data_IF_283923676326
#
_entry.id   IF_283923676326
#
_cell.length_a   1.000
_cell.length_b   1.000
_cell.length_c   1.000
_cell.angle_alpha   90.00
_cell.angle_beta   90.00
_cell.angle_gamma   90.00
#
_symmetry.space_group_name_H-M   'P 1'
#
loop_
_entity.id
_entity.type
_entity.pdbx_description
1 polymer ?
#
# COMPACT_ATOMS: atom_id res chain seq x y z
N UNK A 1 3.80 -22.86 -12.88
CA UNK A 1 4.00 -23.14 -11.19
C UNK A 1 2.91 -23.89 -10.58
N UNK A 2 3.23 -24.43 -9.35
CA UNK A 2 2.57 -25.27 -8.21
C UNK A 2 3.25 -25.38 -7.19
N UNK A 3 2.47 -24.53 -5.96
CA UNK A 3 3.51 -24.72 -5.25
C UNK A 3 1.88 -24.14 -4.15
N UNK A 4 2.22 -24.91 -2.48
CA UNK A 4 1.61 -24.98 -1.53
C UNK A 4 2.45 -24.66 -0.16
N UNK A 5 1.57 -23.61 0.10
CA UNK A 5 2.14 -23.17 2.07
C UNK A 5 0.79 -23.63 2.78
N UNK A 6 1.21 -23.81 4.17
CA UNK A 6 0.42 -23.81 5.29
C UNK A 6 0.42 -23.19 6.21
N UNK A 7 -0.28 -22.32 6.75
CA UNK A 7 0.04 -21.23 8.55
C UNK A 7 -0.61 -22.44 9.00
N UNK A 8 -0.62 -21.78 10.33
CA UNK A 8 -1.68 -22.65 11.70
C UNK A 8 -3.04 -23.35 11.34
N UNK A 9 -3.63 -22.42 10.41
CA UNK A 9 -4.83 -22.85 10.56
C UNK A 9 -5.39 -22.69 9.06
N UNK A 10 -4.50 -22.06 8.15
CA UNK A 10 -4.96 -21.87 7.20
C UNK A 10 -4.30 -22.58 5.91
N UNK A 11 -4.28 -22.25 4.41
CA UNK A 11 -3.60 -23.11 3.58
C UNK A 11 -4.07 -22.28 2.63
N UNK A 12 -2.78 -21.74 1.73
CA UNK A 12 -2.70 -21.08 0.40
C UNK A 12 -2.14 -21.93 -0.60
N UNK A 13 -2.55 -21.95 -1.83
CA UNK A 13 -1.90 -22.57 -2.87
C UNK A 13 -1.79 -21.92 -4.51
N UNK A 14 -1.16 -22.19 -5.23
CA UNK A 14 -0.62 -21.80 -6.50
C UNK A 14 -1.11 -22.86 -7.88
N UNK A 15 -1.94 -22.44 -8.51
CA UNK A 15 -2.29 -23.22 -9.96
C UNK A 15 -1.42 -22.90 -10.87
N UNK A 16 -1.15 -24.05 -12.08
CA UNK A 16 -0.51 -24.04 -13.16
C UNK A 16 -0.12 -22.75 -13.94
N UNK A 17 -1.28 -21.80 -14.08
CA UNK A 17 -1.92 -20.29 -14.51
C UNK A 17 -1.26 -19.58 -13.45
N UNK A 18 -1.15 -19.70 -12.32
CA UNK A 18 -0.47 -18.69 -11.75
C UNK A 18 -1.54 -18.39 -10.43
N UNK A 19 -2.77 -19.06 -10.47
CA UNK A 19 -4.22 -18.67 -9.76
C UNK A 19 -3.45 -18.43 -8.44
N UNK A 20 -3.55 -17.91 -7.58
CA UNK A 20 -3.56 -18.01 -5.83
C UNK A 20 -4.86 -18.51 -5.09
N UNK A 21 -5.18 -19.51 -4.52
CA UNK A 21 -6.15 -20.23 -3.72
C UNK A 21 -5.63 -20.19 -2.34
N UNK A 22 -7.23 -20.11 -1.73
CA UNK A 22 -6.78 -19.77 -0.09
C UNK A 22 -7.74 -21.24 0.53
N UNK A 23 -7.64 -21.42 1.67
CA UNK A 23 -8.95 -21.88 2.75
C UNK A 23 -8.29 -22.22 4.15
N UNK A 24 -9.60 -21.93 5.11
CA UNK A 24 -9.24 -22.29 6.30
C UNK A 24 -9.32 -21.43 7.12
N UNK A 25 -9.22 -21.38 8.11
CA UNK A 25 -9.09 -19.87 8.95
C UNK A 25 -9.00 -18.40 8.59
N UNK A 26 -9.92 -17.42 8.95
CA UNK A 26 -9.47 -16.33 8.73
C UNK A 26 -10.01 -15.16 9.48
N UNK A 27 -9.71 -15.84 10.65
CA UNK A 27 -9.75 -14.84 12.13
C UNK A 27 -8.77 -13.39 12.11
N UNK A 28 -7.60 -13.10 10.94
CA UNK A 28 -6.69 -12.03 10.89
C UNK A 28 -7.42 -11.74 10.10
N UNK A 29 -8.08 -11.87 8.72
CA UNK A 29 -7.88 -12.08 7.88
C UNK A 29 -6.79 -12.61 6.50
N UNK A 30 -6.15 -13.25 6.77
CA UNK A 30 -5.10 -14.57 6.16
C UNK A 30 -5.55 -14.96 5.64
N UNK A 31 -7.04 -15.25 4.81
CA UNK A 31 -7.51 -15.28 3.49
C UNK A 31 -7.35 -14.28 2.43
N UNK A 32 -7.58 -12.87 2.99
CA UNK A 32 -7.73 -11.66 2.05
C UNK A 32 -8.79 -11.53 0.69
N UNK A 33 -9.67 -12.08 1.06
CA UNK A 33 -10.60 -12.46 0.53
C UNK A 33 -12.14 -10.98 0.92
N UNK A 34 -12.06 -10.13 1.30
CA UNK A 34 -12.38 -9.25 1.91
C UNK A 34 -13.42 -8.83 3.43
N UNK A 35 -13.32 -10.68 3.87
CA UNK A 35 -13.92 -10.40 5.18
C UNK A 35 -13.23 -11.45 6.39
N UNK A 36 -13.40 -11.96 7.26
CA UNK A 36 -12.92 -12.32 8.68
C UNK A 36 -13.59 -13.56 8.69
N UNK A 37 -14.19 -14.27 7.99
CA UNK A 37 -15.13 -15.06 7.97
C UNK A 37 -14.31 -16.48 7.26
N UNK A 38 -13.90 -17.43 8.52
CA UNK A 38 -13.20 -19.06 7.84
C UNK A 38 -14.34 -19.63 6.39
N UNK A 39 -13.25 -20.43 5.83
CA UNK A 39 -13.51 -21.18 5.06
C UNK A 39 -13.57 -22.71 4.54
N UNK A 40 -13.89 -23.57 4.71
CA UNK A 40 -13.40 -25.27 4.78
C UNK A 40 -13.64 -25.54 2.74
N UNK A 41 -13.72 -23.95 2.23
CA UNK A 41 -13.21 -24.39 0.23
C UNK A 41 -12.38 -23.65 -0.41
N UNK A 42 -11.92 -23.91 -1.07
CA UNK A 42 -11.01 -22.99 -1.63
C UNK A 42 -11.41 -21.98 -2.50
N UNK A 43 -11.52 -20.80 -2.09
CA UNK A 43 -11.17 -19.55 -2.34
C UNK A 43 -10.30 -19.19 -3.66
N UNK A 44 -10.47 -18.33 -4.66
CA UNK A 44 -9.82 -17.72 -5.35
C UNK A 44 -9.71 -16.35 -5.46
N UNK A 45 -8.61 -16.16 -4.93
CA UNK A 45 -8.09 -14.40 -4.44
C UNK A 45 -7.73 -13.80 -5.31
N UNK A 46 -6.70 -14.34 -6.18
CA UNK A 46 -5.92 -13.75 -7.48
C UNK A 46 -6.34 -14.95 -8.30
N UNK A 47 -6.34 -14.11 -9.84
CA UNK A 47 -6.46 -15.03 -10.64
C UNK A 47 -5.22 -15.75 -11.62
N UNK A 48 -4.29 -14.95 -12.03
CA UNK A 48 -3.64 -15.37 -12.30
C UNK A 48 -1.98 -14.15 -11.88
N UNK A 49 -0.38 -14.89 -12.68
CA UNK A 49 0.45 -14.15 -12.47
C UNK A 49 1.01 -14.11 -10.87
N UNK A 50 0.69 -14.97 -10.19
CA UNK A 50 1.09 -15.59 -8.56
C UNK A 50 2.75 -16.31 -9.25
N UNK A 51 3.75 -16.07 -8.49
CA UNK A 51 5.00 -16.91 -9.11
C UNK A 51 5.44 -17.43 -7.21
N UNK A 52 5.28 -16.59 -6.50
CA UNK A 52 6.13 -17.48 -5.27
C UNK A 52 4.99 -17.05 -4.16
N UNK A 53 4.65 -18.10 -2.90
CA UNK A 53 3.37 -18.19 -1.86
C UNK A 53 4.59 -18.27 -0.64
N UNK A 54 4.05 -17.48 0.58
CA UNK A 54 4.67 -18.56 1.99
C UNK A 54 3.45 -18.00 3.31
N UNK A 55 3.31 -18.74 4.18
CA UNK A 55 2.44 -18.58 4.90
C UNK A 55 3.05 -18.66 6.32
N UNK A 56 2.53 -17.94 7.43
CA UNK A 56 3.14 -17.72 9.09
C UNK A 56 1.81 -17.99 9.47
N UNK A 57 1.75 -17.94 10.63
CA UNK A 57 1.17 -18.86 12.01
C UNK A 57 -0.87 -18.02 11.53
N UNK A 58 -0.40 -16.44 11.35
CA UNK A 58 -2.22 -16.02 10.96
C UNK A 58 -1.86 -14.93 9.70
N UNK A 59 -0.49 -15.20 8.74
CA UNK A 59 -0.25 -14.74 7.94
C UNK A 59 0.33 -14.97 6.31
N UNK A 60 -0.38 -14.34 5.29
CA UNK A 60 -0.17 -14.67 4.14
C UNK A 60 0.74 -13.66 3.12
N UNK A 61 1.38 -14.35 2.34
CA UNK A 61 2.56 -13.30 1.79
C UNK A 61 2.61 -14.17 0.25
N UNK A 62 2.87 -13.42 -0.75
CA UNK A 62 2.84 -13.80 -2.12
C UNK A 62 3.56 -13.19 -3.28
N UNK A 63 4.09 -13.21 -4.05
CA UNK A 63 4.79 -12.38 -5.48
C UNK A 63 4.26 -12.70 -6.59
N UNK A 64 4.19 -11.81 -6.95
CA UNK A 64 3.62 -11.49 -8.50
C UNK A 64 4.93 -11.62 -9.60
N UNK A 65 4.28 -12.03 -11.11
CA UNK A 65 5.62 -12.12 -11.81
C UNK A 65 6.12 -10.76 -12.17
N UNK A 66 5.52 -9.50 -12.03
CA UNK A 66 6.27 -8.38 -11.76
C UNK A 66 6.99 -7.86 -10.57
N UNK A 67 7.51 -9.05 -9.54
CA UNK A 67 8.09 -8.70 -8.94
C UNK A 67 8.18 -7.93 -7.72
N UNK A 68 6.17 -7.88 -7.60
CA UNK A 68 5.50 -7.06 -6.39
C UNK A 68 5.25 -8.05 -5.70
N UNK A 69 5.73 -7.97 -4.21
CA UNK A 69 5.43 -8.73 -3.04
C UNK A 69 4.23 -7.94 -2.04
N UNK A 70 2.92 -9.12 -2.19
CA UNK A 70 1.48 -8.98 -1.47
C UNK A 70 1.39 -9.32 -0.44
N UNK A 71 0.98 -8.78 0.94
CA UNK A 71 0.61 -9.60 2.49
C UNK A 71 -0.96 -9.38 2.51
N UNK A 72 -1.38 -9.77 3.40
CA UNK A 72 -2.17 -10.22 3.73
C UNK A 72 -2.80 -11.09 5.55
N UNK A 73 -3.56 -10.62 6.13
CA UNK A 73 -3.81 -11.18 7.65
C UNK A 73 -2.83 -10.49 8.84
N UNK A 74 -2.86 -11.45 9.59
CA UNK A 74 -2.29 -10.91 11.08
C UNK A 74 -0.98 -9.62 10.86
N UNK A 75 -1.58 -8.46 11.31
CA UNK A 75 -0.74 -7.34 11.60
C UNK A 75 -0.22 -6.90 12.88
N UNK A 76 -0.51 -7.38 13.83
CA UNK A 76 -0.41 -6.88 15.57
C UNK A 76 0.47 -6.33 15.89
N UNK A 77 1.58 -6.97 15.10
CA UNK A 77 3.47 -6.71 15.39
C UNK A 77 4.44 -6.14 13.92
N UNK A 78 3.39 -5.70 12.84
CA UNK A 78 3.83 -5.39 11.70
C UNK A 78 3.96 -6.17 10.88
N UNK A 79 3.78 -7.54 10.98
CA UNK A 79 3.98 -8.17 10.05
C UNK A 79 3.92 -8.28 8.63
N UNK A 80 2.95 -7.53 8.15
CA UNK A 80 2.77 -7.13 6.71
C UNK A 80 3.92 -6.15 6.78
N UNK A 81 4.72 -5.02 7.28
CA UNK A 81 5.60 -4.43 6.58
C UNK A 81 5.07 -3.16 6.04
N UNK A 82 3.95 -2.77 6.12
CA UNK A 82 2.87 -1.61 5.51
C UNK A 82 3.17 -0.68 6.97
N UNK A 83 3.98 -0.68 7.61
CA UNK A 83 3.90 0.26 9.06
C UNK A 83 2.58 0.78 9.37
N UNK A 84 1.90 -0.27 9.41
CA UNK A 84 0.53 -0.41 10.32
C UNK A 84 0.55 -1.56 11.10
N UNK A 85 -0.67 -1.56 11.84
CA UNK A 85 -0.56 -2.47 12.82
C UNK A 85 -2.03 -2.91 13.01
N UNK A 86 -3.06 -2.91 12.27
CA UNK A 86 -4.30 -3.22 11.79
C UNK A 86 -4.14 -4.07 10.76
N UNK A 87 -5.25 -5.51 10.98
CA UNK A 87 -5.19 -6.44 9.77
C UNK A 87 -5.80 -6.25 8.73
N UNK A 88 -5.56 -5.70 7.63
CA UNK A 88 -6.86 -5.85 6.04
C UNK A 88 -7.04 -7.32 5.75
N UNK A 89 -8.40 -7.17 5.65
CA UNK A 89 -9.07 -8.24 5.59
C UNK A 89 -8.62 -8.44 3.78
N UNK A 90 -8.09 -7.31 3.19
CA UNK A 90 -7.35 -7.44 1.76
C UNK A 90 -6.07 -7.62 1.56
N UNK A 91 -5.60 -8.19 0.20
CA UNK A 91 -3.94 -8.52 -0.18
C UNK A 91 -3.65 -6.45 -0.52
N UNK A 92 -2.46 -6.48 0.35
CA UNK A 92 -2.13 -4.98 -0.03
C UNK A 92 -0.88 -5.03 -0.66
N UNK A 93 -0.49 -4.90 -1.46
CA UNK A 93 1.30 -4.86 -2.11
C UNK A 93 2.42 -4.01 -1.13
N UNK A 94 3.18 -4.76 -0.72
CA UNK A 94 4.35 -4.27 0.07
C UNK A 94 5.41 -3.87 -0.34
N UNK A 95 5.46 -4.29 -1.51
CA UNK A 95 6.82 -4.47 -1.97
C UNK A 95 6.38 -4.28 -3.68
N UNK A 96 7.01 -2.81 -4.70
CA UNK A 96 7.81 -1.59 -4.05
C UNK A 96 6.53 -1.21 -3.50
N UNK A 97 7.16 -0.34 -2.93
CA UNK A 97 5.87 0.80 -1.70
C UNK A 97 5.39 1.68 -2.61
N UNK A 98 4.02 1.19 -2.69
CA UNK A 98 2.66 2.02 -3.39
C UNK A 98 2.86 3.37 -3.61
N UNK A 99 3.07 3.93 -4.33
CA UNK A 99 3.48 5.71 -4.39
C UNK A 99 1.72 5.83 -3.61
N UNK A 100 1.71 7.47 -3.02
CA UNK A 100 0.63 7.91 -2.66
C UNK A 100 -0.24 8.43 -4.18
N UNK A 101 -1.51 7.98 -4.06
CA UNK A 101 -2.73 8.57 -5.33
C UNK A 101 -3.04 9.62 -5.07
N UNK A 102 -2.42 10.98 -5.93
CA UNK A 102 -2.99 12.15 -6.26
C UNK A 102 -4.75 11.97 -5.84
N UNK A 103 -5.73 12.46 -4.90
CA UNK A 103 -7.07 12.35 -5.12
C UNK A 103 -7.39 13.41 -6.14
N UNK A 104 -6.89 14.60 -5.47
CA UNK A 104 -7.60 15.90 -5.49
C UNK A 104 -6.72 16.90 -5.34
N UNK A 105 -6.89 17.98 -6.47
CA UNK A 105 -5.91 19.55 -6.26
C UNK A 105 -6.39 20.71 -6.51
N UNK A 106 -6.79 21.17 -5.72
CA UNK A 106 -7.19 22.60 -5.61
C UNK A 106 -6.47 23.75 -5.99
N UNK A 107 -6.62 25.19 -7.02
CA UNK A 107 -6.50 25.85 -6.72
C UNK A 107 -7.66 27.04 -6.59
N UNK A 108 -7.55 27.55 -5.51
CA UNK A 108 -8.36 28.79 -4.37
C UNK A 108 -7.33 30.12 -5.05
N UNK A 109 -7.82 31.12 -5.58
CA UNK A 109 -6.63 32.21 -5.40
C UNK A 109 -5.15 32.14 -5.71
N UNK A 110 -4.71 32.32 -4.70
CA UNK A 110 -3.30 31.88 -4.50
C UNK A 110 -2.50 30.57 -3.85
N UNK A 111 -4.29 30.04 -3.06
CA UNK A 111 -3.89 28.68 -2.25
C UNK A 111 -4.35 27.40 -3.28
N UNK A 112 -3.28 26.78 -2.70
CA UNK A 112 -3.30 25.05 -3.38
C UNK A 112 -3.70 24.13 -2.05
N UNK A 113 -4.26 23.46 -2.72
CA UNK A 113 -4.47 22.29 -1.99
C UNK A 113 -4.56 21.30 -2.56
N UNK A 114 -3.75 19.97 -1.99
CA UNK A 114 -3.39 18.69 -2.08
C UNK A 114 -4.13 17.79 -1.32
N UNK A 115 -4.41 16.73 -2.11
CA UNK A 115 -5.01 15.50 -1.43
C UNK A 115 -4.56 14.19 -2.05
N UNK A 116 -3.69 13.46 -1.31
CA UNK A 116 -3.51 11.90 -1.70
C UNK A 116 -3.68 10.75 -0.77
N UNK A 117 -4.20 9.69 -1.80
CA UNK A 117 -4.72 8.00 -0.30
C UNK A 117 -2.99 7.57 -0.27
N UNK A 118 -2.41 6.95 0.81
CA UNK A 118 -1.13 6.61 1.17
C UNK A 118 -1.93 5.16 1.85
N UNK A 119 -1.24 4.19 0.79
CA UNK A 119 -1.45 2.76 1.01
C UNK A 119 -0.29 2.44 2.20
N UNK A 120 0.34 3.04 2.47
CA UNK A 120 1.90 2.85 3.30
C UNK A 120 1.54 3.73 4.85
N UNK A 121 1.93 3.29 5.94
CA UNK A 121 2.31 4.16 7.01
C UNK A 121 3.64 4.96 6.98
N UNK A 122 4.00 6.19 7.65
CA UNK A 122 4.52 6.86 8.11
C UNK A 122 4.91 8.34 7.55
N UNK A 123 5.59 8.87 7.36
CA UNK A 123 5.57 10.52 7.38
C UNK A 123 5.85 10.86 5.95
N UNK A 124 5.37 11.96 5.07
CA UNK A 124 5.39 11.82 3.96
C UNK A 124 5.55 13.56 3.65
N UNK A 125 5.93 14.05 2.78
CA UNK A 125 6.42 15.42 2.60
C UNK A 125 5.51 15.53 1.01
N UNK A 126 5.32 17.01 0.93
CA UNK A 126 5.17 17.53 0.11
C UNK A 126 6.46 18.23 -0.64
N UNK A 127 7.25 18.08 -1.45
CA UNK A 127 8.06 18.64 -1.69
C UNK A 127 8.24 19.49 -2.87
N UNK A 128 8.19 20.72 -3.70
CA UNK A 128 8.55 21.49 -4.42
C UNK A 128 9.61 21.82 -5.24
N UNK A 129 10.08 22.29 -6.73
CA UNK A 129 11.13 22.50 -7.10
C UNK A 129 10.29 23.23 -8.35
N UNK A 130 11.09 24.69 -8.67
CA UNK A 130 11.34 25.20 -10.54
C UNK A 130 12.75 24.65 -11.36
N UNK A 131 13.46 23.49 -10.85
CA UNK A 131 14.43 23.10 -11.54
C UNK A 131 14.09 21.19 -11.37
N UNK A 132 13.50 21.00 -12.33
CA UNK A 132 12.82 19.42 -12.74
C UNK A 132 14.28 18.65 -12.70
N UNK A 133 15.33 18.76 -13.23
CA UNK A 133 16.15 18.17 -13.43
C UNK A 133 16.98 17.89 -12.20
N UNK A 134 17.11 18.30 -11.37
CA UNK A 134 17.81 18.06 -9.75
C UNK A 134 16.63 16.87 -9.23
N UNK A 135 17.62 16.23 -8.55
CA UNK A 135 17.18 14.79 -8.09
C UNK A 135 16.09 14.98 -6.74
N UNK A 136 15.10 14.17 -6.22
CA UNK A 136 14.28 14.68 -5.14
C UNK A 136 14.78 15.13 -4.14
N UNK A 137 16.17 14.54 -3.60
CA UNK A 137 16.91 14.85 -2.46
C UNK A 137 17.15 16.48 -2.52
N UNK A 138 17.14 16.87 -3.75
CA UNK A 138 17.22 18.68 -3.33
C UNK A 138 16.31 19.35 -3.74
N UNK A 139 14.70 18.50 -3.58
CA UNK A 139 13.54 19.46 -4.08
C UNK A 139 13.26 19.79 -2.30
N UNK A 140 12.79 21.33 -2.29
CA UNK A 140 12.39 21.77 -1.07
C UNK A 140 10.70 21.33 -0.49
N UNK A 141 11.39 20.69 0.60
CA UNK A 141 9.95 20.32 1.53
C UNK A 141 8.76 21.67 1.93
N UNK A 142 7.98 21.76 1.89
CA UNK A 142 6.80 22.64 1.90
C UNK A 142 5.66 22.14 2.75
N UNK A 143 5.57 20.63 3.09
CA UNK A 143 4.03 20.76 3.67
C UNK A 143 4.90 19.16 4.52
N UNK A 144 4.06 18.38 5.26
CA UNK A 144 4.22 17.08 6.18
C UNK A 144 3.34 16.65 6.88
N UNK A 145 2.92 15.35 6.47
CA UNK A 145 1.36 14.64 7.49
C UNK A 145 2.34 13.07 7.52
N UNK A 146 1.81 13.07 8.51
CA UNK A 146 1.98 11.20 9.34
C UNK A 146 0.88 10.58 9.54
N UNK A 147 0.93 9.57 8.36
CA UNK A 147 -0.36 8.40 8.22
C UNK A 147 0.14 7.16 9.14
N UNK A 148 -1.28 7.08 9.84
CA UNK A 148 -0.55 5.89 11.36
C UNK A 148 -1.42 4.78 11.20
N UNK A 149 -2.80 4.33 10.34
CA UNK A 149 -3.40 3.73 10.19
C UNK A 149 -4.03 3.64 8.74
N UNK A 150 -4.69 3.06 8.59
CA UNK A 150 -5.87 2.81 7.33
C UNK A 150 -7.06 3.36 7.42
N UNK A 151 -7.16 4.04 8.69
CA UNK A 151 -8.80 4.81 8.76
C UNK A 151 -8.59 6.02 7.99
N UNK A 152 -7.14 6.67 8.54
CA UNK A 152 -6.82 8.12 8.35
C UNK A 152 -5.83 8.06 7.36
N UNK A 153 -6.09 7.26 6.20
CA UNK A 153 -4.81 7.39 5.03
C UNK A 153 -4.63 8.54 4.25
N UNK A 154 -4.60 9.59 4.59
CA UNK A 154 -5.17 10.70 3.55
C UNK A 154 -3.55 11.79 3.63
N UNK A 155 -3.46 11.91 3.19
CA UNK A 155 -2.22 13.05 2.67
C UNK A 155 -2.89 14.02 2.62
N UNK A 156 -3.14 15.07 2.75
CA UNK A 156 -3.56 16.55 3.04
C UNK A 156 -2.88 17.61 2.82
N UNK A 157 -2.41 18.82 2.20
CA UNK A 157 -1.73 20.29 2.05
C UNK A 157 -2.70 21.14 1.63
N UNK A 158 -2.52 22.33 2.99
CA UNK A 158 -2.98 23.63 1.68
C UNK A 158 -2.10 24.75 2.07
N UNK A 159 -1.42 24.62 1.04
CA UNK A 159 -0.26 25.85 0.60
C UNK A 159 -0.55 27.02 0.54
N UNK A 160 -0.87 28.15 1.41
CA UNK A 160 -1.38 29.69 1.82
C UNK A 160 -0.30 30.54 0.60
N UNK A 161 -1.02 31.41 -0.07
CA UNK A 161 -0.15 32.06 -1.00
C UNK A 161 1.24 31.26 -2.21
N UNK A 162 1.12 29.94 -2.10
CA UNK A 162 1.56 29.33 -2.64
C UNK A 162 2.08 29.38 -3.95
N UNK A 163 1.55 30.25 -4.78
CA UNK A 163 1.64 30.01 -6.63
C UNK A 163 1.96 31.34 -6.98
N UNK A 164 2.91 32.03 -7.38
CA UNK A 164 3.23 32.81 -8.02
C UNK A 164 2.94 32.33 -9.65
N UNK A 165 2.14 32.71 -10.30
CA UNK A 165 1.48 32.30 -11.55
C UNK A 165 2.83 32.90 -12.59
N UNK A 166 3.90 33.45 -12.49
CA UNK A 166 4.75 33.74 -13.21
C UNK A 166 5.75 32.84 -13.25
N UNK A 167 6.29 31.90 -12.61
CA UNK A 167 6.84 30.87 -12.44
C UNK A 167 6.38 29.60 -11.99
N UNK A 168 6.96 28.30 -13.17
CA UNK A 168 6.60 27.57 -13.52
C UNK A 168 7.13 26.45 -11.78
N UNK A 169 6.20 25.90 -11.02
CA UNK A 169 6.58 24.81 -9.95
C UNK A 169 5.59 23.60 -10.29
N UNK A 170 6.70 22.59 -9.50
CA UNK A 170 6.26 20.85 -9.71
C UNK A 170 6.22 20.41 -8.32
N UNK A 171 5.51 20.04 -7.95
CA UNK A 171 5.18 19.24 -6.88
C UNK A 171 4.95 17.77 -6.69
N UNK A 172 5.82 17.44 -6.08
CA UNK A 172 6.34 15.67 -5.36
C UNK A 172 5.51 15.18 -4.29
N UNK A 173 4.59 14.48 -3.76
CA UNK A 173 4.48 13.38 -2.51
C UNK A 173 5.24 12.35 -2.53
N UNK A 174 6.59 12.23 -1.23
CA UNK A 174 7.38 11.23 -1.18
C UNK A 174 7.18 11.42 0.25
N UNK A 175 7.11 9.57 0.34
CA UNK A 175 7.42 9.27 1.89
C UNK A 175 8.94 9.57 2.25
N UNK A 176 8.69 9.73 3.73
CA UNK A 176 10.76 10.20 4.14
C UNK A 176 10.77 8.02 4.55
N UNK A 177 12.47 7.90 3.94
CA UNK A 177 13.03 6.72 4.29
C UNK A 177 12.80 6.66 5.53
#
# INVERSE_FOLDING_TARGET
MVAIAAGYRHSIFIKSNGSLWVMGDNERGQLGDGTFNNTNKPEQIISNSVVAIAAGDSLSLFCKSNGSLWAMGRNSFGELGDRFNDSPSLPEQIFPLPQPLLTNSILFKTNLQFNATCGFGGTFYLLTSTNIAQPLNQWTPVWTNSITDHNNNIFNATLTNAVDLSIGRKFYILQSQ
#
